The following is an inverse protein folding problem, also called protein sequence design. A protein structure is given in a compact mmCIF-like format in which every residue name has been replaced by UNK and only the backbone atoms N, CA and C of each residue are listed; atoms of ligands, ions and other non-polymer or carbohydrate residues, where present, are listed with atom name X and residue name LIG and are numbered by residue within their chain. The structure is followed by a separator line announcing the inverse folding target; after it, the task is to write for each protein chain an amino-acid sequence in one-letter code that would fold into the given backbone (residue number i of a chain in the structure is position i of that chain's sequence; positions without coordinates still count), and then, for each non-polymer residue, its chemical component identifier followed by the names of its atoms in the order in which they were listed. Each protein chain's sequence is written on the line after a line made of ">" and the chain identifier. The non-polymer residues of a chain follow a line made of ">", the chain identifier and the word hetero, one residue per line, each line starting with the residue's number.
data_IF_882704672683
#
_entry.id   IF_882704672683
#
_cell.length_a   1.000
_cell.length_b   1.000
_cell.length_c   1.000
_cell.angle_alpha   90.00
_cell.angle_beta   90.00
_cell.angle_gamma   90.00
#
_symmetry.space_group_name_H-M   'P 1'
#
loop_
_entity.id
_entity.type
_entity.pdbx_description
1 polymer ?
2 non-polymer ?
3 non-polymer ?
4 non-polymer ?
5 non-polymer ?
6 water ?
#
# COMPACT_ATOMS: atom_id res chain seq x y z
N UNK A 3 4.90 9.03 -18.62
CA UNK A 3 3.60 9.63 -18.37
C UNK A 3 3.76 11.10 -18.03
N UNK A 4 2.75 11.92 -18.35
CA UNK A 4 2.83 13.37 -18.28
C UNK A 4 1.66 13.93 -17.48
N UNK A 5 1.95 14.89 -16.61
CA UNK A 5 0.93 15.64 -15.88
C UNK A 5 1.04 17.11 -16.28
N UNK A 6 0.08 17.57 -17.09
CA UNK A 6 0.13 18.92 -17.64
C UNK A 6 -1.05 19.76 -17.18
N UNK A 7 -2.15 19.73 -17.94
CA UNK A 7 -3.34 20.51 -17.59
C UNK A 7 -4.05 19.95 -16.38
N UNK A 8 -3.91 18.65 -16.14
CA UNK A 8 -4.53 17.94 -15.02
C UNK A 8 -5.99 17.64 -15.36
N UNK A 9 -6.82 18.66 -15.54
CA UNK A 9 -8.24 18.45 -15.79
C UNK A 9 -8.50 18.40 -17.29
N UNK A 10 -8.99 17.25 -17.76
CA UNK A 10 -9.26 17.00 -19.16
C UNK A 10 -10.75 16.85 -19.47
N UNK A 11 -11.59 16.70 -18.45
CA UNK A 11 -13.04 16.53 -18.56
C UNK A 11 -13.43 15.22 -19.23
N UNK A 12 -12.48 14.35 -19.59
CA UNK A 12 -12.81 13.10 -20.24
C UNK A 12 -13.50 12.11 -19.31
N UNK A 13 -13.50 12.36 -18.00
CA UNK A 13 -14.16 11.47 -17.06
C UNK A 13 -15.44 12.04 -16.49
N UNK A 14 -16.00 13.06 -17.14
CA UNK A 14 -17.19 13.72 -16.63
C UNK A 14 -18.46 12.92 -16.84
N UNK A 15 -18.40 11.76 -17.51
CA UNK A 15 -19.54 10.86 -17.64
C UNK A 15 -19.44 9.65 -16.73
N UNK A 16 -18.49 9.64 -15.81
CA UNK A 16 -18.32 8.51 -14.90
C UNK A 16 -17.49 7.37 -15.44
N UNK A 17 -16.87 7.54 -16.61
CA UNK A 17 -15.95 6.56 -17.18
C UNK A 17 -14.53 7.13 -17.14
N UNK A 18 -13.55 6.24 -17.28
CA UNK A 18 -12.15 6.63 -17.23
C UNK A 18 -11.34 5.52 -17.91
N UNK A 19 -10.03 5.66 -17.89
CA UNK A 19 -9.14 4.79 -18.64
C UNK A 19 -8.19 4.00 -17.78
N UNK A 20 -8.01 2.73 -18.13
CA UNK A 20 -6.90 1.95 -17.63
C UNK A 20 -5.62 2.38 -18.35
N UNK A 21 -4.49 1.75 -18.01
CA UNK A 21 -3.22 2.18 -18.58
C UNK A 21 -3.09 1.83 -20.06
N UNK A 22 -3.82 0.82 -20.53
CA UNK A 22 -3.89 0.55 -21.97
C UNK A 22 -4.92 1.43 -22.66
N UNK A 23 -5.52 2.37 -21.94
CA UNK A 23 -6.47 3.38 -22.40
C UNK A 23 -7.84 2.81 -22.70
N UNK A 24 -8.06 1.51 -22.49
CA UNK A 24 -9.41 0.98 -22.53
C UNK A 24 -10.26 1.64 -21.45
N UNK A 25 -11.56 1.72 -21.69
CA UNK A 25 -12.46 2.51 -20.86
C UNK A 25 -13.17 1.62 -19.85
N UNK A 26 -13.27 2.12 -18.60
CA UNK A 26 -13.94 1.41 -17.52
C UNK A 26 -14.81 2.39 -16.76
N UNK A 27 -15.77 1.83 -16.01
CA UNK A 27 -16.52 2.64 -15.05
C UNK A 27 -15.62 3.04 -13.90
N UNK A 28 -15.89 4.22 -13.33
CA UNK A 28 -15.06 4.68 -12.22
C UNK A 28 -15.31 3.86 -10.94
N UNK A 29 -16.23 2.91 -10.98
CA UNK A 29 -16.43 1.95 -9.91
C UNK A 29 -15.79 0.59 -10.20
N UNK A 30 -15.01 0.50 -11.26
CA UNK A 30 -14.39 -0.76 -11.64
C UNK A 30 -13.46 -1.27 -10.54
N UNK A 31 -13.52 -2.57 -10.27
CA UNK A 31 -12.79 -3.13 -9.13
C UNK A 31 -11.29 -2.94 -9.27
N UNK A 32 -10.77 -2.99 -10.50
CA UNK A 32 -9.34 -2.78 -10.69
C UNK A 32 -8.95 -1.36 -10.32
N UNK A 33 -9.74 -0.38 -10.77
CA UNK A 33 -9.49 1.01 -10.42
C UNK A 33 -9.60 1.23 -8.92
N UNK A 34 -10.62 0.64 -8.29
CA UNK A 34 -10.74 0.78 -6.84
C UNK A 34 -9.47 0.28 -6.15
N UNK A 35 -8.86 -0.78 -6.69
CA UNK A 35 -7.66 -1.33 -6.06
C UNK A 35 -6.49 -0.35 -6.13
N UNK A 36 -6.16 0.15 -7.32
CA UNK A 36 -5.04 1.07 -7.37
C UNK A 36 -5.40 2.47 -6.89
N UNK A 37 -6.69 2.81 -6.85
CA UNK A 37 -7.11 4.00 -6.12
C UNK A 37 -6.79 3.88 -4.63
N UNK A 38 -7.08 2.72 -4.04
CA UNK A 38 -6.79 2.53 -2.62
C UNK A 38 -5.28 2.51 -2.37
N UNK A 39 -4.48 2.06 -3.34
CA UNK A 39 -3.04 2.20 -3.23
C UNK A 39 -2.65 3.68 -3.15
N UNK A 40 -3.26 4.51 -3.99
CA UNK A 40 -3.05 5.96 -3.93
C UNK A 40 -3.36 6.49 -2.53
N UNK A 41 -4.50 6.07 -1.97
CA UNK A 41 -4.88 6.55 -0.63
C UNK A 41 -3.90 6.07 0.44
N UNK A 42 -3.42 4.83 0.33
CA UNK A 42 -2.41 4.35 1.26
C UNK A 42 -1.10 5.10 1.10
N UNK A 43 -0.73 5.43 -0.14
CA UNK A 43 0.48 6.20 -0.37
C UNK A 43 0.41 7.57 0.30
N UNK A 44 -0.77 8.22 0.22
CA UNK A 44 -0.95 9.51 0.88
C UNK A 44 -0.91 9.40 2.40
N UNK A 45 -1.38 8.28 2.94
CA UNK A 45 -1.30 8.09 4.38
C UNK A 45 0.15 8.01 4.84
N UNK A 46 1.00 7.35 4.06
CA UNK A 46 2.42 7.28 4.39
C UNK A 46 3.06 8.66 4.30
N UNK A 47 2.64 9.46 3.31
CA UNK A 47 3.14 10.82 3.21
C UNK A 47 2.77 11.66 4.41
N UNK A 48 1.56 11.46 4.94
CA UNK A 48 1.19 12.12 6.19
C UNK A 48 2.10 11.68 7.33
N UNK A 49 2.46 10.39 7.35
CA UNK A 49 3.35 9.89 8.39
C UNK A 49 4.76 10.48 8.24
N UNK A 50 5.20 10.68 7.00
CA UNK A 50 6.53 11.24 6.77
C UNK A 50 6.58 12.73 7.10
N UNK A 51 5.50 13.46 6.87
CA UNK A 51 5.51 14.91 6.98
C UNK A 51 5.23 15.41 8.40
N UNK A 52 4.43 14.70 9.17
CA UNK A 52 4.11 15.10 10.53
C UNK A 52 4.78 14.23 11.59
N UNK A 53 5.44 13.14 11.19
CA UNK A 53 5.92 12.16 12.15
C UNK A 53 7.37 12.35 12.56
N UNK A 54 8.14 13.08 11.76
CA UNK A 54 9.58 13.24 11.98
C UNK A 54 10.27 11.90 12.14
N UNK A 55 10.08 10.97 11.23
CA UNK A 55 10.81 9.68 11.32
C UNK A 55 12.30 9.89 11.13
N UNK A 56 13.08 9.02 11.78
CA UNK A 56 14.51 9.10 11.64
C UNK A 56 14.91 8.80 10.19
N UNK A 57 16.20 8.90 9.91
CA UNK A 57 16.68 8.80 8.53
C UNK A 57 16.39 7.42 7.94
N UNK A 58 16.55 6.35 8.73
CA UNK A 58 16.45 5.02 8.16
C UNK A 58 14.99 4.64 7.88
N UNK A 59 14.04 5.12 8.68
CA UNK A 59 12.64 4.86 8.39
C UNK A 59 12.21 5.70 7.20
N UNK A 60 12.63 6.95 7.12
CA UNK A 60 12.26 7.75 5.96
C UNK A 60 12.72 7.07 4.65
N UNK A 61 13.88 6.41 4.68
CA UNK A 61 14.34 5.75 3.44
C UNK A 61 13.53 4.49 3.14
N UNK A 62 13.16 3.74 4.18
CA UNK A 62 12.31 2.57 3.96
C UNK A 62 10.94 3.00 3.45
N UNK A 63 10.34 4.01 4.08
CA UNK A 63 8.99 4.43 3.69
C UNK A 63 8.99 5.06 2.31
N UNK A 64 10.05 5.80 1.96
CA UNK A 64 10.13 6.37 0.62
C UNK A 64 10.22 5.28 -0.44
N UNK A 65 10.89 4.16 -0.13
CA UNK A 65 10.90 3.05 -1.06
C UNK A 65 9.52 2.43 -1.20
N UNK A 66 8.79 2.33 -0.09
CA UNK A 66 7.44 1.77 -0.14
C UNK A 66 6.52 2.66 -0.96
N UNK A 67 6.60 3.97 -0.77
CA UNK A 67 5.82 4.89 -1.60
C UNK A 67 6.12 4.68 -3.08
N UNK A 68 7.38 4.38 -3.41
CA UNK A 68 7.72 4.10 -4.80
C UNK A 68 7.18 2.74 -5.23
N UNK A 69 7.24 1.73 -4.35
CA UNK A 69 6.66 0.44 -4.67
C UNK A 69 5.16 0.55 -4.92
N UNK A 70 4.48 1.43 -4.19
CA UNK A 70 3.02 1.54 -4.33
C UNK A 70 2.65 2.04 -5.73
N UNK A 71 3.49 2.87 -6.34
CA UNK A 71 3.23 3.27 -7.72
C UNK A 71 3.55 2.12 -8.68
N UNK A 72 4.60 1.35 -8.40
CA UNK A 72 4.81 0.11 -9.15
C UNK A 72 3.59 -0.77 -9.06
N UNK A 73 3.01 -0.90 -7.86
CA UNK A 73 1.85 -1.76 -7.67
C UNK A 73 0.64 -1.22 -8.41
N UNK A 74 0.46 0.11 -8.42
CA UNK A 74 -0.65 0.68 -9.16
C UNK A 74 -0.48 0.52 -10.67
N UNK A 75 0.74 0.68 -11.17
CA UNK A 75 0.99 0.43 -12.58
C UNK A 75 0.64 -1.01 -12.95
N UNK A 76 1.02 -1.95 -12.09
CA UNK A 76 0.65 -3.35 -12.27
C UNK A 76 -0.87 -3.49 -12.36
N UNK A 77 -1.58 -2.99 -11.35
CA UNK A 77 -3.02 -3.19 -11.28
C UNK A 77 -3.76 -2.47 -12.39
N UNK A 78 -3.24 -1.33 -12.86
CA UNK A 78 -3.91 -0.56 -13.90
C UNK A 78 -3.63 -1.09 -15.30
N UNK A 79 -2.76 -2.07 -15.46
CA UNK A 79 -2.43 -2.58 -16.80
C UNK A 79 -2.84 -4.03 -16.93
N UNK A 80 -3.88 -4.33 -17.72
CA UNK A 80 -4.32 -5.72 -17.86
C UNK A 80 -3.19 -6.62 -18.31
N UNK A 81 -3.23 -7.87 -17.83
CA UNK A 81 -2.27 -8.88 -18.25
C UNK A 81 -2.71 -9.42 -19.62
N UNK A 82 -1.78 -9.43 -20.57
CA UNK A 82 -2.04 -9.93 -21.92
C UNK A 82 -0.89 -10.83 -22.34
N UNK A 83 -1.18 -11.69 -23.32
CA UNK A 83 -0.16 -12.57 -23.88
C UNK A 83 0.74 -11.81 -24.83
N UNK A 84 2.05 -11.94 -24.63
CA UNK A 84 3.06 -11.28 -25.45
C UNK A 84 2.68 -9.83 -25.70
N UNK A 85 2.74 -8.99 -24.68
CA UNK A 85 2.48 -7.55 -24.90
C UNK A 85 3.55 -6.94 -25.78
N UNK A 86 3.15 -5.98 -26.61
CA UNK A 86 4.13 -5.31 -27.45
C UNK A 86 5.26 -4.73 -26.59
N UNK A 87 4.91 -4.02 -25.53
CA UNK A 87 5.91 -3.56 -24.57
C UNK A 87 5.80 -4.35 -23.27
N UNK A 88 6.92 -4.62 -22.60
CA UNK A 88 6.86 -5.42 -21.36
C UNK A 88 6.39 -4.56 -20.20
N UNK A 89 5.34 -4.99 -19.48
CA UNK A 89 4.77 -4.12 -18.44
C UNK A 89 5.50 -4.22 -17.12
N UNK A 90 5.45 -3.12 -16.37
CA UNK A 90 5.99 -3.09 -15.02
C UNK A 90 5.08 -3.90 -14.09
N UNK A 91 5.63 -4.96 -13.51
CA UNK A 91 4.89 -5.85 -12.61
C UNK A 91 5.60 -5.94 -11.27
N UNK A 92 4.81 -6.19 -10.22
CA UNK A 92 5.37 -6.52 -8.93
C UNK A 92 5.93 -7.93 -8.97
N UNK A 93 7.03 -8.15 -8.25
CA UNK A 93 7.71 -9.44 -8.25
C UNK A 93 7.97 -9.89 -6.83
N UNK A 94 8.15 -11.20 -6.67
CA UNK A 94 8.51 -11.75 -5.37
C UNK A 94 9.66 -10.98 -4.75
N UNK A 95 10.57 -10.46 -5.57
CA UNK A 95 11.64 -9.58 -5.08
C UNK A 95 11.11 -8.55 -4.10
N UNK A 96 10.00 -7.90 -4.47
CA UNK A 96 9.43 -6.86 -3.61
C UNK A 96 9.06 -7.42 -2.24
N UNK A 97 8.40 -8.58 -2.22
CA UNK A 97 7.90 -9.12 -0.96
C UNK A 97 9.04 -9.64 -0.09
N UNK A 98 10.03 -10.30 -0.70
CA UNK A 98 11.19 -10.73 0.06
C UNK A 98 11.84 -9.55 0.78
N UNK A 99 11.95 -8.40 0.10
CA UNK A 99 12.50 -7.22 0.73
C UNK A 99 11.69 -6.80 1.95
N UNK A 100 10.36 -6.77 1.80
CA UNK A 100 9.51 -6.42 2.93
C UNK A 100 9.73 -7.38 4.09
N UNK A 101 9.81 -8.68 3.82
CA UNK A 101 10.01 -9.64 4.90
C UNK A 101 11.34 -9.42 5.61
N UNK A 102 12.37 -9.00 4.88
CA UNK A 102 13.64 -8.70 5.52
C UNK A 102 13.54 -7.50 6.44
N UNK A 103 12.85 -6.45 5.99
CA UNK A 103 12.61 -5.30 6.86
C UNK A 103 11.80 -5.71 8.08
N UNK A 104 10.81 -6.58 7.90
CA UNK A 104 10.04 -7.07 9.04
C UNK A 104 10.95 -7.76 10.05
N UNK A 105 11.75 -8.72 9.59
CA UNK A 105 12.60 -9.47 10.52
C UNK A 105 13.60 -8.55 11.21
N UNK A 106 14.22 -7.64 10.46
CA UNK A 106 15.22 -6.75 11.05
C UNK A 106 14.62 -5.86 12.12
N UNK A 107 13.53 -5.15 11.79
CA UNK A 107 12.93 -4.22 12.74
C UNK A 107 12.19 -4.94 13.86
N UNK A 108 11.72 -6.17 13.64
CA UNK A 108 11.04 -6.91 14.67
C UNK A 108 12.00 -7.65 15.61
N UNK A 109 13.31 -7.62 15.31
CA UNK A 109 14.27 -8.35 16.13
C UNK A 109 14.32 -7.78 17.55
N UNK A 110 14.52 -6.47 17.66
CA UNK A 110 14.68 -5.84 18.95
C UNK A 110 13.42 -5.63 19.76
N UNK A 111 12.28 -6.15 19.31
CA UNK A 111 11.03 -5.94 20.02
C UNK A 111 10.52 -7.25 20.63
N UNK A 112 9.80 -7.17 21.76
CA UNK A 112 9.31 -8.38 22.41
C UNK A 112 7.95 -8.82 21.87
N UNK A 113 7.53 -10.01 22.32
CA UNK A 113 6.21 -10.51 21.99
C UNK A 113 5.14 -9.71 22.71
N UNK A 114 3.92 -9.76 22.18
CA UNK A 114 2.76 -9.12 22.78
C UNK A 114 1.69 -10.17 23.07
N UNK A 115 1.00 -10.01 24.19
CA UNK A 115 -0.07 -10.92 24.59
C UNK A 115 -1.45 -10.32 24.37
N UNK A 116 -1.55 -9.25 23.58
CA UNK A 116 -2.84 -8.66 23.21
C UNK A 116 -2.57 -7.49 22.27
N UNK A 117 -3.65 -6.95 21.72
CA UNK A 117 -3.54 -5.86 20.75
C UNK A 117 -3.11 -4.57 21.42
N UNK A 118 -2.47 -3.70 20.64
CA UNK A 118 -2.03 -2.39 21.09
C UNK A 118 -3.05 -1.35 20.67
N UNK A 119 -3.31 -0.39 21.54
CA UNK A 119 -4.20 0.72 21.19
C UNK A 119 -3.42 1.73 20.35
N UNK A 120 -3.82 1.99 19.10
CA UNK A 120 -3.04 2.90 18.26
C UNK A 120 -2.94 4.30 18.89
N UNK A 121 -1.79 4.91 18.73
CA UNK A 121 -1.54 6.24 19.25
C UNK A 121 -0.08 6.41 19.62
N UNK A 122 0.15 7.29 20.60
CA UNK A 122 1.50 7.56 21.08
C UNK A 122 2.17 8.67 20.28
N UNK A 123 3.27 8.34 19.61
CA UNK A 123 3.97 9.31 18.79
C UNK A 123 3.10 9.76 17.63
N UNK A 124 3.29 11.00 17.15
CA UNK A 124 2.71 11.35 15.84
C UNK A 124 3.11 10.37 14.75
N UNK A 125 4.35 9.88 14.79
CA UNK A 125 4.79 8.89 13.81
C UNK A 125 4.13 7.55 14.05
N UNK A 126 4.01 7.13 15.31
CA UNK A 126 3.41 5.83 15.61
C UNK A 126 1.93 5.81 15.27
N UNK A 127 1.22 6.89 15.60
CA UNK A 127 -0.22 6.93 15.31
C UNK A 127 -0.48 6.96 13.82
N UNK A 128 0.32 7.72 13.06
CA UNK A 128 0.09 7.84 11.63
C UNK A 128 0.50 6.58 10.88
N UNK A 129 1.48 5.83 11.40
CA UNK A 129 1.78 4.53 10.83
C UNK A 129 0.62 3.57 11.01
N UNK A 130 -0.10 3.68 12.14
CA UNK A 130 -1.28 2.85 12.35
C UNK A 130 -2.38 3.22 11.36
N UNK A 131 -2.62 4.51 11.15
CA UNK A 131 -3.56 4.93 10.12
C UNK A 131 -3.16 4.35 8.77
N UNK A 132 -1.89 4.51 8.40
CA UNK A 132 -1.39 3.96 7.14
C UNK A 132 -1.56 2.44 7.10
N UNK A 133 -1.32 1.78 8.23
CA UNK A 133 -1.49 0.33 8.29
C UNK A 133 -2.91 -0.07 7.92
N UNK A 134 -3.91 0.59 8.50
CA UNK A 134 -5.29 0.23 8.23
C UNK A 134 -5.69 0.58 6.80
N UNK A 135 -5.13 1.64 6.22
CA UNK A 135 -5.47 1.99 4.85
C UNK A 135 -4.84 0.98 3.88
N UNK A 136 -3.61 0.55 4.15
CA UNK A 136 -2.99 -0.47 3.31
C UNK A 136 -3.82 -1.75 3.36
N UNK A 137 -4.34 -2.10 4.54
CA UNK A 137 -5.15 -3.30 4.65
C UNK A 137 -6.44 -3.17 3.85
N UNK A 138 -7.04 -1.98 3.85
CA UNK A 138 -8.20 -1.72 2.99
C UNK A 138 -7.83 -1.88 1.52
N UNK A 139 -6.65 -1.37 1.14
CA UNK A 139 -6.19 -1.54 -0.25
C UNK A 139 -5.97 -3.01 -0.58
N UNK A 140 -5.47 -3.79 0.37
CA UNK A 140 -5.27 -5.22 0.12
C UNK A 140 -6.59 -5.91 -0.20
N UNK A 141 -7.64 -5.58 0.56
CA UNK A 141 -8.96 -6.17 0.29
C UNK A 141 -9.43 -5.79 -1.12
N UNK A 142 -9.23 -4.53 -1.52
CA UNK A 142 -9.61 -4.13 -2.87
C UNK A 142 -8.78 -4.87 -3.91
N UNK A 143 -7.49 -5.09 -3.62
CA UNK A 143 -6.65 -5.82 -4.58
C UNK A 143 -7.14 -7.24 -4.77
N UNK A 144 -7.57 -7.90 -3.69
CA UNK A 144 -8.10 -9.25 -3.80
C UNK A 144 -9.43 -9.26 -4.54
N UNK A 145 -10.26 -8.23 -4.33
CA UNK A 145 -11.50 -8.15 -5.08
C UNK A 145 -11.24 -7.96 -6.56
N UNK A 146 -10.15 -7.25 -6.92
CA UNK A 146 -9.79 -7.11 -8.32
C UNK A 146 -9.39 -8.46 -8.91
N UNK A 147 -8.67 -9.27 -8.13
CA UNK A 147 -8.33 -10.63 -8.59
C UNK A 147 -9.60 -11.43 -8.84
N UNK A 148 -10.56 -11.36 -7.91
CA UNK A 148 -11.82 -12.08 -8.08
C UNK A 148 -12.51 -11.67 -9.37
N UNK A 149 -12.50 -10.37 -9.68
CA UNK A 149 -13.21 -9.90 -10.87
C UNK A 149 -12.49 -10.30 -12.16
N UNK A 150 -11.16 -10.40 -12.12
CA UNK A 150 -10.36 -10.69 -13.30
C UNK A 150 -9.20 -11.60 -12.90
N UNK A 151 -9.47 -12.88 -12.63
CA UNK A 151 -8.41 -13.78 -12.16
C UNK A 151 -7.32 -14.06 -13.18
N UNK A 152 -7.52 -13.73 -14.46
CA UNK A 152 -6.47 -13.83 -15.46
C UNK A 152 -5.78 -12.51 -15.73
N UNK A 153 -6.54 -11.43 -15.81
CA UNK A 153 -5.98 -10.13 -16.15
C UNK A 153 -5.30 -9.39 -15.03
N UNK A 154 -5.45 -9.84 -13.78
CA UNK A 154 -4.90 -9.15 -12.61
C UNK A 154 -3.97 -10.11 -11.88
N UNK A 155 -2.81 -9.61 -11.50
CA UNK A 155 -1.82 -10.40 -10.76
C UNK A 155 -2.16 -10.45 -9.28
N UNK A 156 -1.78 -11.57 -8.64
CA UNK A 156 -1.95 -11.70 -7.20
C UNK A 156 -0.83 -11.03 -6.43
N UNK A 157 0.25 -10.65 -7.09
CA UNK A 157 1.44 -10.16 -6.40
C UNK A 157 1.24 -8.79 -5.79
N UNK A 158 0.52 -7.86 -6.44
CA UNK A 158 0.18 -6.61 -5.75
C UNK A 158 -0.51 -6.84 -4.41
N UNK A 159 -1.49 -7.75 -4.37
CA UNK A 159 -2.19 -8.03 -3.13
C UNK A 159 -1.26 -8.69 -2.12
N UNK A 160 -0.38 -9.59 -2.57
CA UNK A 160 0.55 -10.19 -1.64
C UNK A 160 1.55 -9.16 -1.12
N UNK A 161 1.97 -8.22 -1.96
CA UNK A 161 2.81 -7.13 -1.47
C UNK A 161 2.07 -6.33 -0.40
N UNK A 162 0.82 -5.94 -0.68
CA UNK A 162 0.06 -5.18 0.30
C UNK A 162 -0.17 -5.98 1.57
N UNK A 163 -0.28 -7.31 1.47
CA UNK A 163 -0.42 -8.15 2.65
C UNK A 163 0.80 -7.99 3.56
N UNK A 164 1.99 -8.23 3.02
CA UNK A 164 3.19 -8.14 3.84
C UNK A 164 3.44 -6.71 4.31
N UNK A 165 3.05 -5.72 3.51
CA UNK A 165 3.34 -4.33 3.86
C UNK A 165 2.64 -3.90 5.14
N UNK A 166 1.37 -4.28 5.32
CA UNK A 166 0.68 -3.89 6.54
C UNK A 166 1.30 -4.54 7.77
N UNK A 167 1.89 -5.72 7.61
CA UNK A 167 2.62 -6.33 8.72
C UNK A 167 3.86 -5.50 9.08
N UNK A 168 4.59 -5.01 8.07
CA UNK A 168 5.75 -4.17 8.32
C UNK A 168 5.35 -2.85 8.97
N UNK A 169 4.29 -2.22 8.47
CA UNK A 169 3.86 -0.95 9.05
C UNK A 169 3.49 -1.12 10.53
N UNK A 170 2.96 -2.27 10.91
CA UNK A 170 2.68 -2.53 12.32
C UNK A 170 3.97 -2.56 13.14
N UNK A 171 4.96 -3.32 12.67
CA UNK A 171 6.24 -3.38 13.36
C UNK A 171 6.82 -1.98 13.52
N UNK A 172 6.84 -1.21 12.43
CA UNK A 172 7.39 0.15 12.49
C UNK A 172 6.60 1.03 13.46
N UNK A 173 5.30 0.80 13.60
CA UNK A 173 4.51 1.61 14.53
C UNK A 173 4.96 1.38 15.97
N UNK A 174 5.34 0.14 16.30
CA UNK A 174 5.84 -0.14 17.64
C UNK A 174 7.20 0.50 17.86
N UNK A 175 8.10 0.41 16.87
CA UNK A 175 9.42 1.02 17.01
C UNK A 175 9.31 2.51 17.25
N UNK A 176 8.30 3.16 16.66
CA UNK A 176 8.10 4.60 16.87
C UNK A 176 7.52 4.91 18.24
N UNK A 177 7.19 3.89 19.04
CA UNK A 177 6.86 4.04 20.45
C UNK A 177 7.92 3.30 21.25
N UNK A 178 9.16 3.79 21.26
CA UNK A 178 10.27 3.03 21.87
C UNK A 178 10.08 2.74 23.35
N UNK A 179 9.10 3.36 24.01
CA UNK A 179 8.82 3.07 25.41
C UNK A 179 7.79 1.96 25.57
N UNK A 180 6.77 1.96 24.71
CA UNK A 180 5.75 0.92 24.72
C UNK A 180 4.37 1.49 24.49
N UNK A 181 3.50 0.69 23.89
CA UNK A 181 2.12 1.08 23.62
C UNK A 181 1.18 0.39 24.58
N UNK A 182 0.01 0.99 24.73
CA UNK A 182 -1.00 0.48 25.67
C UNK A 182 -1.66 -0.74 25.06
N UNK A 183 -1.87 -1.77 25.88
CA UNK A 183 -2.45 -3.02 25.41
C UNK A 183 -3.95 -3.01 25.66
N UNK A 184 -4.69 -3.55 24.69
CA UNK A 184 -6.11 -3.83 24.89
C UNK A 184 -6.29 -4.75 26.08
N UNK A 185 -7.27 -4.43 26.92
CA UNK A 185 -7.69 -5.31 28.02
C UNK A 185 -9.14 -5.71 27.75
N UNK A 186 -9.40 -6.94 27.29
CA UNK A 186 -10.77 -7.30 26.90
C UNK A 186 -11.79 -7.04 27.99
N UNK A 187 -12.80 -6.24 27.67
CA UNK A 187 -13.86 -5.94 28.61
C UNK A 187 -13.45 -5.13 29.81
N UNK A 188 -12.28 -4.48 29.75
CA UNK A 188 -11.79 -3.69 30.87
C UNK A 188 -12.65 -2.49 31.19
#
# INVERSE_FOLDING_TARGET
>A
MAVHLTRIYTRTGDDGTTGLSDMSRVAKTDARLVAYADCDEANAAIGAALALGHPDTQITDVLRQIQNDLFDAGADLSTPIVENPKHPPLRIAQSYIDRLEGWCDAYNAGLPALKSFVLPGGSPLSALLHVARTVVRRAERSAWAAVDAHPEGVSVLPAKYLNRLSDLLFILSRVANPDGDVLWRPGGDRTAS
#
